data_IF_474624037875
#
_entry.id   IF_474624037875
#
_cell.length_a   1.000
_cell.length_b   1.000
_cell.length_c   1.000
_cell.angle_alpha   90.00
_cell.angle_beta   90.00
_cell.angle_gamma   90.00
#
_symmetry.space_group_name_H-M   'P 1'
#
loop_
_entity.id
_entity.type
_entity.pdbx_description
1 polymer ?
#
# COMPACT_ATOMS: atom_id res chain seq x y z
N UNK A 1 -7.38 -23.86 31.02
CA UNK A 1 -7.73 -24.41 29.54
C UNK A 1 -7.18 -22.74 28.82
N UNK A 2 -5.20 -22.80 28.94
CA UNK A 2 -4.76 -22.00 28.28
C UNK A 2 -3.60 -22.82 27.35
N UNK A 3 -3.61 -23.78 28.29
CA UNK A 3 -2.19 -24.49 27.23
C UNK A 3 -2.96 -25.89 26.07
N UNK A 4 -4.33 -25.58 25.58
CA UNK A 4 -4.81 -26.38 24.41
C UNK A 4 -4.46 -25.81 23.28
N UNK A 5 -4.15 -24.37 22.89
CA UNK A 5 -3.99 -23.49 21.78
C UNK A 5 -2.52 -23.47 22.14
N UNK A 6 -1.64 -23.86 21.11
CA UNK A 6 -0.16 -22.61 21.02
C UNK A 6 -0.29 -21.32 21.07
N UNK A 7 -1.34 -20.25 21.68
CA UNK A 7 -1.01 -19.11 21.83
C UNK A 7 -1.01 -19.11 23.31
N UNK A 8 0.51 -18.30 22.85
CA UNK A 8 0.88 -17.79 24.07
C UNK A 8 -0.16 -16.58 24.75
N UNK A 9 -0.37 -16.46 26.05
CA UNK A 9 -1.71 -15.70 27.01
C UNK A 9 -1.78 -14.20 26.17
N UNK A 10 -0.20 -13.97 26.14
CA UNK A 10 0.06 -12.58 25.26
C UNK A 10 -0.61 -12.20 24.02
N UNK A 11 -0.57 -13.22 22.74
CA UNK A 11 -1.04 -13.11 21.72
C UNK A 11 -2.78 -13.34 22.24
N UNK A 12 -3.67 -13.39 22.26
CA UNK A 12 -4.99 -14.00 23.22
C UNK A 12 -4.73 -12.56 23.35
N UNK A 13 -4.57 -11.99 24.40
CA UNK A 13 -4.48 -10.61 24.51
C UNK A 13 -4.21 -9.49 23.78
N UNK A 14 -3.15 -9.66 22.66
CA UNK A 14 -3.10 -8.81 21.35
C UNK A 14 -4.59 -8.91 20.62
N UNK A 15 -5.45 -9.85 20.54
CA UNK A 15 -6.54 -10.37 19.64
C UNK A 15 -8.06 -9.77 20.17
N UNK A 16 -7.83 -9.50 21.51
CA UNK A 16 -8.97 -9.13 22.15
C UNK A 16 -8.66 -7.49 21.89
N UNK A 17 -7.74 -6.76 22.19
CA UNK A 17 -7.59 -5.33 22.20
C UNK A 17 -7.78 -4.77 20.56
N UNK A 18 -7.22 -5.80 19.94
CA UNK A 18 -7.60 -5.64 18.04
C UNK A 18 -8.85 -5.82 17.91
N UNK A 19 -9.51 -6.59 18.47
CA UNK A 19 -11.20 -6.71 18.29
C UNK A 19 -11.65 -6.00 19.07
N UNK A 20 -11.73 -5.12 20.15
CA UNK A 20 -12.05 -3.82 21.09
C UNK A 20 -12.30 -2.62 19.77
N UNK A 21 -10.62 -2.51 18.84
CA UNK A 21 -10.68 -1.38 18.04
C UNK A 21 -11.73 -1.44 17.31
N UNK A 22 -11.55 -2.58 16.35
CA UNK A 22 -12.37 -3.24 15.35
C UNK A 22 -13.94 -2.71 15.67
N UNK A 23 -14.84 -3.44 16.98
CA UNK A 23 -15.91 -2.54 17.62
C UNK A 23 -15.79 -1.65 18.07
N UNK A 24 -14.67 -0.41 17.53
CA UNK A 24 -15.00 0.71 18.21
C UNK A 24 -15.28 1.59 19.89
N UNK A 25 -14.93 0.22 20.36
CA UNK A 25 -14.87 0.55 21.98
C UNK A 25 -13.34 1.02 22.42
N UNK A 26 -12.34 1.69 21.67
CA UNK A 26 -11.09 1.55 21.89
C UNK A 26 -10.66 2.53 20.85
N UNK A 27 -10.24 3.87 21.10
CA UNK A 27 -9.34 4.44 19.66
C UNK A 27 -8.37 3.55 19.40
N UNK A 28 -7.99 3.49 18.03
CA UNK A 28 -7.23 3.38 17.21
C UNK A 28 -7.36 2.38 15.87
N UNK A 29 -6.19 1.69 15.35
CA UNK A 29 -6.76 1.94 13.39
C UNK A 29 -7.64 0.71 13.78
N UNK A 30 -8.74 0.68 13.23
CA UNK A 30 -9.21 -0.51 12.66
C UNK A 30 -8.13 -1.56 11.68
N UNK A 31 -8.88 -3.03 11.52
CA UNK A 31 -8.13 -3.82 10.61
C UNK A 31 -8.42 -3.59 9.43
N UNK A 32 -9.65 -2.68 8.91
CA UNK A 32 -9.78 -2.11 7.75
C UNK A 32 -9.47 -1.34 7.12
N UNK A 33 -9.05 -0.21 8.17
CA UNK A 33 -8.51 0.76 7.87
C UNK A 33 -6.95 0.85 7.61
N UNK A 34 -6.25 -0.56 8.49
CA UNK A 34 -4.66 -0.48 8.12
C UNK A 34 -4.95 -1.06 6.93
N UNK A 35 -5.67 -2.51 6.09
CA UNK A 35 -5.84 -2.86 5.21
C UNK A 35 -5.56 -2.07 3.75
N UNK A 36 -7.14 -0.97 3.96
CA UNK A 36 -7.27 -0.04 3.23
C UNK A 36 -5.93 1.08 3.04
N UNK A 37 -5.45 1.47 4.03
CA UNK A 37 -4.13 2.27 3.51
C UNK A 37 -2.76 1.21 2.97
N UNK A 38 -2.69 -0.05 3.41
CA UNK A 38 -1.66 -0.90 2.54
C UNK A 38 -2.19 -1.10 1.12
N UNK A 39 -3.31 -1.04 0.61
CA UNK A 39 -3.73 -1.25 -0.86
C UNK A 39 -3.51 0.50 -1.55
N UNK A 40 -3.65 1.65 -0.86
CA UNK A 40 -3.90 2.60 -1.73
C UNK A 40 -1.79 2.91 -1.39
N UNK A 41 -1.08 2.57 -0.62
CA UNK A 41 -0.11 2.74 -0.38
C UNK A 41 0.75 1.70 -1.81
N UNK A 42 0.20 0.89 -1.91
CA UNK A 42 0.28 -0.45 -3.16
C UNK A 42 0.26 0.82 -4.38
N UNK A 43 -1.13 0.81 -4.52
CA UNK A 43 -1.55 1.62 -5.87
C UNK A 43 -0.92 2.61 -5.86
N UNK A 44 -0.74 3.77 -4.76
CA UNK A 44 -0.11 4.92 -5.31
C UNK A 44 1.52 4.18 -5.60
N UNK A 45 2.22 2.94 -5.68
CA UNK A 45 3.11 2.96 -5.66
C UNK A 45 3.36 2.85 -7.27
N UNK A 46 2.55 1.76 -7.35
CA UNK A 46 2.20 1.03 -8.98
C UNK A 46 1.71 2.35 -9.85
N UNK A 47 1.08 3.38 -9.33
CA UNK A 47 0.70 4.57 -10.41
C UNK A 47 1.78 5.51 -10.54
N UNK A 48 2.77 5.64 -9.72
CA UNK A 48 3.91 6.68 -9.77
C UNK A 48 4.97 5.74 -10.28
N UNK A 49 5.47 4.30 -10.67
CA UNK A 49 5.93 4.07 -11.47
C UNK A 49 5.65 3.90 -12.95
N UNK A 50 4.24 3.61 -13.01
CA UNK A 50 3.56 4.06 -14.10
C UNK A 50 3.92 5.41 -15.16
N UNK A 51 3.56 6.48 -14.13
CA UNK A 51 3.67 7.54 -14.79
C UNK A 51 5.15 7.78 -14.96
N UNK A 52 6.24 7.01 -14.24
CA UNK A 52 8.02 7.39 -14.15
C UNK A 52 7.97 7.02 -15.99
N UNK A 53 7.51 5.91 -16.47
CA UNK A 53 7.64 5.35 -17.42
C UNK A 53 6.56 6.08 -18.82
N UNK A 54 5.46 6.29 -18.42
CA UNK A 54 4.97 7.20 -19.85
C UNK A 54 5.92 8.76 -19.73
N UNK A 55 6.26 9.37 -18.30
CA UNK A 55 6.81 10.83 -18.80
C UNK A 55 8.57 10.16 -19.88
N UNK A 56 9.10 9.25 -19.33
CA UNK A 56 10.49 8.76 -20.25
C UNK A 56 10.38 7.96 -20.93
N UNK A 57 8.75 7.40 -21.74
CA UNK A 57 8.24 7.84 -23.25
C UNK A 57 8.55 8.75 -23.59
N UNK A 58 7.36 9.81 -23.09
CA UNK A 58 7.13 10.74 -23.93
C UNK A 58 8.45 11.67 -24.29
N UNK A 59 9.57 11.88 -23.46
CA UNK A 59 10.40 12.81 -22.91
C UNK A 59 11.52 11.56 -24.57
N UNK A 60 11.61 10.67 -24.73
CA UNK A 60 11.91 10.02 -25.91
C UNK A 60 11.52 9.94 -27.31
N UNK A 61 10.30 10.07 -27.17
CA UNK A 61 9.33 10.28 -28.38
C UNK A 61 9.10 11.70 -28.73
N UNK A 62 9.74 12.88 -27.76
CA UNK A 62 10.12 14.20 -28.10
C UNK A 62 11.68 14.40 -29.03
N UNK A 63 12.62 13.31 -28.03
CA UNK A 63 13.61 13.69 -28.48
C UNK A 63 13.97 13.38 -29.82
N UNK A 64 13.38 12.11 -30.26
CA UNK A 64 12.98 11.19 -31.66
C UNK A 64 12.52 12.36 -32.47
N UNK A 65 11.48 13.35 -32.26
CA UNK A 65 11.08 14.11 -33.23
C UNK A 65 12.36 15.22 -33.43
N UNK A 66 12.37 16.09 -32.64
CA UNK A 66 13.43 16.64 -32.91
C UNK A 66 14.55 16.46 -33.63
N UNK A 67 15.69 15.15 -33.55
CA UNK A 67 16.24 14.84 -34.09
C UNK A 67 15.78 14.32 -35.43
N UNK A 68 14.77 14.16 -35.72
CA UNK A 68 14.13 13.80 -37.30
C UNK A 68 14.15 15.75 -38.21
N UNK A 69 13.54 16.39 -36.90
CA UNK A 69 13.55 17.77 -37.62
C UNK A 69 14.65 18.61 -38.20
N UNK A 70 15.71 17.99 -37.39
CA UNK A 70 17.17 18.54 -37.67
C UNK A 70 18.01 17.85 -38.34
N UNK A 71 17.50 16.63 -38.87
CA UNK A 71 18.17 16.16 -39.82
C UNK A 71 17.61 16.29 -40.99
N UNK A 72 16.35 16.87 -41.35
CA UNK A 72 16.28 17.68 -42.58
C UNK A 72 16.61 18.86 -43.02
#
# INVERSE_FOLDING_TARGET
>A
MAAKIGCTAETLRRWVRQAEHDAGKRPGTTTDEAHRIKQLEREVRELRQANEILRKACANFAQAELDRRFKQ
#
